data_IF_083867612583
#
_entry.id   IF_083867612583
#
_cell.length_a   1.000
_cell.length_b   1.000
_cell.length_c   1.000
_cell.angle_alpha   90.00
_cell.angle_beta   90.00
_cell.angle_gamma   90.00
#
_symmetry.space_group_name_H-M   'P 1'
#
loop_
_entity.id
_entity.type
_entity.pdbx_description
1 polymer ?
#
# COMPACT_ATOMS: atom_id res chain seq x y z
N UNK A 1 -18.39 -20.84 0.06
CA UNK A 1 -18.84 -20.88 1.72
C UNK A 1 -18.33 -19.04 2.23
N UNK A 2 -19.69 -19.22 3.15
CA UNK A 2 -19.44 -17.37 3.74
C UNK A 2 -18.40 -17.75 4.73
N UNK A 3 -17.45 -16.46 4.33
CA UNK A 3 -16.39 -15.85 5.08
C UNK A 3 -16.74 -14.88 6.39
N UNK A 4 -15.89 -15.17 7.46
CA UNK A 4 -16.04 -14.95 8.81
C UNK A 4 -15.20 -13.78 9.26
N UNK A 5 -15.51 -12.81 9.81
CA UNK A 5 -14.85 -11.70 9.99
C UNK A 5 -13.65 -12.03 11.45
N UNK A 6 -12.34 -12.31 10.72
CA UNK A 6 -11.34 -12.08 12.12
C UNK A 6 -11.46 -10.63 12.33
N UNK A 7 -11.77 -11.11 13.94
CA UNK A 7 -11.31 -10.03 15.22
C UNK A 7 -10.06 -10.09 15.79
N UNK A 8 -9.04 -9.40 15.25
CA UNK A 8 -7.73 -9.41 15.39
C UNK A 8 -7.39 -9.55 17.03
N UNK A 9 -8.31 -8.45 18.05
CA UNK A 9 -8.31 -8.82 19.42
C UNK A 9 -8.83 -10.09 20.10
N UNK A 10 -9.36 -10.57 19.39
CA UNK A 10 -9.76 -11.61 20.04
C UNK A 10 -8.72 -13.17 19.94
N UNK A 11 -8.60 -13.70 21.37
CA UNK A 11 -7.56 -15.01 21.48
C UNK A 11 -7.51 -15.96 20.11
N UNK A 12 -6.87 -16.09 19.09
CA UNK A 12 -6.16 -16.89 18.03
C UNK A 12 -5.23 -18.25 18.35
N UNK A 13 -5.10 -18.92 17.10
CA UNK A 13 -4.14 -19.80 17.58
C UNK A 13 -2.70 -18.93 17.81
N UNK A 14 -2.13 -19.50 18.63
CA UNK A 14 -0.63 -18.86 18.93
C UNK A 14 0.93 -19.83 18.29
N UNK A 15 1.45 -19.10 17.81
CA UNK A 15 2.42 -19.48 17.46
C UNK A 15 4.02 -19.60 18.65
N UNK A 16 4.58 -20.51 18.77
CA UNK A 16 5.33 -20.30 19.83
C UNK A 16 6.76 -21.54 19.20
N UNK A 17 8.06 -21.39 19.51
CA UNK A 17 9.00 -21.67 18.71
C UNK A 17 9.54 -23.16 19.84
N UNK A 18 9.94 -24.32 19.35
CA UNK A 18 10.05 -25.31 20.13
C UNK A 18 11.01 -26.48 19.40
N UNK A 19 12.21 -26.27 20.07
CA UNK A 19 13.56 -26.97 18.96
C UNK A 19 13.74 -26.24 17.48
N UNK A 20 13.54 -27.20 16.83
CA UNK A 20 13.75 -26.92 15.15
C UNK A 20 12.60 -26.16 14.75
N UNK A 21 11.42 -26.28 15.32
CA UNK A 21 10.58 -26.10 14.76
C UNK A 21 9.54 -25.08 15.63
N UNK A 22 8.04 -25.31 15.06
CA UNK A 22 6.77 -24.14 15.74
C UNK A 22 6.20 -25.57 16.93
N UNK A 23 5.44 -25.26 17.72
CA UNK A 23 4.16 -25.65 18.71
C UNK A 23 3.37 -24.54 18.36
N UNK A 24 1.61 -25.27 18.33
CA UNK A 24 0.47 -24.07 18.12
C UNK A 24 -0.89 -24.40 19.02
N UNK A 25 -0.77 -23.65 19.59
CA UNK A 25 -1.34 -23.51 20.82
C UNK A 25 -3.31 -22.98 20.44
N UNK A 26 -4.17 -23.24 20.86
CA UNK A 26 -5.41 -22.82 20.92
C UNK A 26 -5.70 -21.56 21.29
N UNK A 27 -6.77 -21.13 20.83
CA UNK A 27 -7.51 -19.66 21.46
C UNK A 27 -7.70 -20.14 23.21
N UNK A 28 -7.49 -21.19 23.84
CA UNK A 28 -7.85 -21.53 25.29
C UNK A 28 -6.09 -21.48 25.56
N UNK A 29 -5.46 -21.71 25.11
CA UNK A 29 -4.11 -21.96 25.75
C UNK A 29 -3.28 -23.52 25.57
N UNK A 30 -4.26 -24.27 24.97
CA UNK A 30 -4.19 -25.89 25.17
C UNK A 30 -3.40 -26.02 23.94
N UNK A 31 -2.54 -27.18 24.15
CA UNK A 31 -1.64 -27.84 23.13
C UNK A 31 -2.48 -27.91 21.99
N UNK A 32 -2.42 -27.55 20.38
CA UNK A 32 -3.30 -28.09 19.41
C UNK A 32 -2.18 -29.13 18.78
N UNK A 33 -3.18 -30.64 18.63
CA UNK A 33 -2.92 -31.82 18.24
C UNK A 33 -3.82 -32.11 17.36
N UNK A 34 -4.83 -31.42 17.23
CA UNK A 34 -5.82 -32.07 15.74
C UNK A 34 -4.97 -31.72 14.11
N UNK A 35 -4.82 -32.76 13.67
CA UNK A 35 -4.09 -32.49 12.21
C UNK A 35 -4.83 -32.30 11.35
N UNK A 36 -5.80 -31.40 11.22
CA UNK A 36 -6.42 -31.23 10.43
C UNK A 36 -5.94 -29.52 10.35
N UNK A 37 -6.49 -28.96 11.47
CA UNK A 37 -5.94 -27.80 11.98
C UNK A 37 -4.56 -27.55 11.42
N UNK A 38 -3.57 -28.36 12.00
CA UNK A 38 -2.25 -28.50 11.61
C UNK A 38 -1.68 -28.00 10.54
N UNK A 39 -2.53 -29.33 9.73
CA UNK A 39 -2.42 -29.17 8.04
C UNK A 39 -2.36 -28.09 7.48
N UNK A 40 -3.63 -27.62 7.88
CA UNK A 40 -4.21 -26.01 7.65
C UNK A 40 -3.00 -25.22 7.54
N UNK A 41 -2.56 -24.84 8.73
CA UNK A 41 -1.87 -23.95 9.42
C UNK A 41 -0.23 -24.10 8.43
N UNK A 42 0.08 -25.52 8.22
CA UNK A 42 1.61 -25.67 7.14
C UNK A 42 1.07 -25.07 5.64
N UNK A 43 0.11 -25.16 5.35
CA UNK A 43 -0.55 -24.82 4.15
C UNK A 43 -0.27 -23.42 4.05
N UNK A 44 -0.74 -22.34 4.98
CA UNK A 44 -0.68 -21.52 4.66
C UNK A 44 0.85 -20.79 4.89
N UNK A 45 2.51 -21.68 4.99
CA UNK A 45 3.37 -21.28 5.06
C UNK A 45 3.68 -19.60 5.16
N UNK A 46 3.31 -20.03 6.53
CA UNK A 46 3.70 -18.43 6.84
C UNK A 46 5.09 -18.37 7.46
N UNK A 47 5.67 -17.48 7.38
CA UNK A 47 7.23 -17.37 7.23
C UNK A 47 8.31 -17.21 8.90
N UNK A 48 9.06 -18.43 8.71
CA UNK A 48 9.68 -18.67 9.97
C UNK A 48 9.93 -17.62 10.69
N UNK A 49 10.19 -16.32 10.36
CA UNK A 49 11.06 -15.45 10.84
C UNK A 49 9.77 -14.51 11.24
N UNK A 50 8.46 -14.51 10.89
CA UNK A 50 7.49 -13.34 11.43
C UNK A 50 7.44 -13.86 13.04
N UNK A 51 7.49 -13.02 13.64
CA UNK A 51 6.84 -12.99 15.16
C UNK A 51 6.02 -12.34 15.97
N UNK A 52 5.62 -12.75 17.31
CA UNK A 52 4.11 -12.67 17.15
C UNK A 52 2.54 -12.98 16.22
N UNK A 53 2.98 -13.91 15.95
CA UNK A 53 2.10 -14.52 14.47
C UNK A 53 0.63 -15.25 15.43
N UNK A 54 -0.52 -14.21 14.84
CA UNK A 54 -1.79 -14.81 15.42
C UNK A 54 -2.26 -15.42 14.01
N UNK A 55 -2.58 -17.01 14.36
CA UNK A 55 -3.44 -17.54 13.26
C UNK A 55 -5.57 -17.74 13.69
N UNK A 56 -5.98 -17.42 12.28
CA UNK A 56 -6.76 -17.97 12.90
C UNK A 56 -7.39 -18.71 13.14
N UNK A 57 -8.62 -19.31 14.17
CA UNK A 57 -9.14 -20.66 14.63
C UNK A 57 -10.11 -21.13 13.59
N UNK A 58 -10.89 -20.34 13.01
CA UNK A 58 -11.73 -21.08 12.11
C UNK A 58 -11.03 -20.81 10.67
N UNK A 59 -11.30 -22.30 9.84
CA UNK A 59 -10.62 -22.26 8.71
C UNK A 59 -11.35 -20.88 7.29
N UNK A 60 -12.11 -20.59 7.68
CA UNK A 60 -12.82 -19.41 6.80
C UNK A 60 -12.76 -18.08 7.49
N UNK A 61 -11.88 -17.68 8.49
CA UNK A 61 -11.47 -16.76 8.49
C UNK A 61 -11.10 -15.71 7.25
N UNK A 62 -11.22 -14.09 7.29
CA UNK A 62 -11.23 -13.57 5.73
C UNK A 62 -9.64 -13.49 5.96
N UNK A 63 -8.92 -12.96 7.42
CA UNK A 63 -7.50 -13.08 7.58
C UNK A 63 -7.23 -14.90 7.97
N UNK A 64 -6.18 -15.19 7.33
CA UNK A 64 -5.70 -16.52 7.89
C UNK A 64 -4.60 -16.50 8.80
N UNK A 65 -3.98 -15.30 8.90
CA UNK A 65 -3.01 -15.33 9.59
C UNK A 65 -2.46 -13.76 9.80
N UNK A 66 -1.51 -13.13 10.93
CA UNK A 66 -0.94 -12.08 11.10
C UNK A 66 0.41 -11.99 11.94
N UNK A 67 1.23 -11.22 11.64
CA UNK A 67 2.49 -12.12 12.01
C UNK A 67 3.69 -10.44 12.09
N UNK A 68 4.56 -9.93 12.60
CA UNK A 68 5.27 -8.82 12.51
C UNK A 68 6.76 -9.72 11.48
N UNK A 69 6.89 -9.10 10.48
CA UNK A 69 8.09 -9.59 10.05
C UNK A 69 9.70 -8.72 10.74
N UNK A 70 11.08 -8.95 10.07
CA UNK A 70 12.10 -9.03 10.61
C UNK A 70 12.62 -7.03 11.01
N UNK A 71 11.38 -6.56 9.90
CA UNK A 71 11.37 -4.84 9.45
C UNK A 71 10.51 -4.14 10.64
N UNK A 72 9.75 -5.09 11.38
CA UNK A 72 8.79 -4.39 12.65
C UNK A 72 7.37 -4.38 11.94
N UNK A 73 7.42 -4.46 10.51
CA UNK A 73 5.95 -4.58 9.80
C UNK A 73 4.94 -5.43 10.35
N UNK A 74 4.02 -5.28 10.57
CA UNK A 74 2.49 -6.31 10.38
C UNK A 74 2.27 -6.49 9.01
N UNK A 75 2.37 -8.04 8.91
CA UNK A 75 1.91 -8.90 7.43
C UNK A 75 0.80 -9.46 7.87
N UNK A 76 -0.09 -10.01 7.03
CA UNK A 76 -0.82 -10.47 6.87
C UNK A 76 -1.10 -11.21 5.52
N UNK A 77 -1.96 -12.70 6.04
CA UNK A 77 -2.22 -13.62 4.98
C UNK A 77 -3.76 -13.43 5.03
N UNK A 78 -4.48 -13.80 3.89
CA UNK A 78 -5.90 -13.62 3.87
C UNK A 78 -5.98 -14.58 3.07
N UNK A 79 -7.51 -14.95 3.17
CA UNK A 79 -8.05 -16.27 2.41
C UNK A 79 -8.32 -16.25 1.16
N UNK A 80 -8.34 -17.33 0.58
CA UNK A 80 -7.94 -16.77 -0.99
C UNK A 80 -9.50 -16.40 -1.71
N UNK A 81 -10.59 -16.89 -1.52
CA UNK A 81 -12.08 -16.14 -1.22
C UNK A 81 -12.02 -14.81 -0.91
N UNK A 82 -11.68 -14.52 0.00
CA UNK A 82 -11.34 -12.60 0.10
C UNK A 82 -10.55 -11.76 -0.94
N UNK A 83 -9.55 -13.05 -1.24
CA UNK A 83 -8.57 -12.05 -1.52
C UNK A 83 -9.09 -12.24 -3.45
N UNK A 84 -10.17 -12.65 -3.86
CA UNK A 84 -11.02 -12.52 -5.25
C UNK A 84 -12.05 -11.37 -5.33
N UNK A 85 -12.98 -11.90 -4.01
CA UNK A 85 -13.85 -10.84 -3.77
C UNK A 85 -13.41 -9.26 -3.30
N UNK A 86 -12.47 -8.82 -2.78
CA UNK A 86 -11.88 -7.60 -2.94
C UNK A 86 -11.26 -7.25 -3.95
N UNK A 87 -11.10 -8.33 -4.76
CA UNK A 87 -9.84 -7.62 -6.23
C UNK A 87 -10.84 -7.52 -7.22
N UNK A 88 -12.12 -8.33 -7.10
CA UNK A 88 -13.51 -8.10 -7.99
C UNK A 88 -13.88 -6.87 -7.85
N UNK A 89 -14.34 -6.27 -5.98
CA UNK A 89 -14.93 -5.30 -5.67
C UNK A 89 -14.20 -3.78 -6.10
N UNK A 90 -12.27 -4.33 -6.06
CA UNK A 90 -11.44 -3.08 -6.70
C UNK A 90 -11.72 -2.95 -8.22
N UNK A 91 -11.68 -3.82 -9.02
CA UNK A 91 -12.00 -3.42 -10.35
C UNK A 91 -12.77 -2.86 -10.45
N UNK A 92 -14.57 -3.46 -10.01
CA UNK A 92 -15.88 -2.39 -9.94
C UNK A 92 -15.92 -0.93 -10.31
N UNK A 93 -14.67 -0.69 -8.74
CA UNK A 93 -14.36 0.80 -8.35
C UNK A 93 -13.59 1.15 -9.70
N UNK A 94 -12.33 0.71 -9.99
CA UNK A 94 -12.07 1.40 -11.18
C UNK A 94 -12.61 1.35 -12.27
N UNK A 95 -13.51 0.58 -12.77
CA UNK A 95 -14.30 1.08 -13.60
C UNK A 95 -15.79 2.34 -13.35
N UNK A 96 -16.19 2.36 -12.40
CA UNK A 96 -17.11 3.86 -11.89
C UNK A 96 -15.58 4.63 -11.88
N UNK A 97 -14.95 4.98 -11.77
CA UNK A 97 -13.61 5.85 -11.36
C UNK A 97 -12.99 6.29 -13.13
N UNK A 98 -13.48 5.28 -13.96
CA UNK A 98 -13.14 5.62 -15.22
C UNK A 98 -14.15 6.32 -15.72
N UNK A 99 -15.21 6.35 -15.85
CA UNK A 99 -16.51 7.05 -16.06
C UNK A 99 -16.21 8.70 -15.45
N UNK A 100 -15.89 8.83 -14.20
CA UNK A 100 -15.17 10.23 -13.45
C UNK A 100 -14.15 10.91 -14.52
N UNK A 101 -12.91 10.59 -15.01
CA UNK A 101 -12.05 10.38 -15.69
C UNK A 101 -12.21 11.48 -16.65
N UNK A 102 -12.98 11.63 -17.38
CA UNK A 102 -12.80 12.64 -18.61
C UNK A 102 -13.31 14.31 -17.43
N UNK A 103 -14.25 14.21 -16.65
CA UNK A 103 -14.24 15.53 -16.37
C UNK A 103 -13.44 15.86 -15.02
N UNK A 104 -12.81 14.93 -14.28
CA UNK A 104 -11.95 15.13 -13.48
C UNK A 104 -10.46 15.74 -14.30
N UNK A 105 -9.85 15.68 -15.56
CA UNK A 105 -9.12 15.43 -16.03
C UNK A 105 -9.39 17.16 -17.04
N UNK A 106 -10.56 17.59 -17.53
CA UNK A 106 -11.03 18.44 -17.43
C UNK A 106 -11.05 19.86 -16.57
N UNK A 107 -11.48 19.24 -15.02
CA UNK A 107 -10.79 20.74 -14.45
C UNK A 107 -9.60 20.54 -13.88
N UNK A 108 -8.90 19.60 -13.78
CA UNK A 108 -7.36 19.66 -14.00
C UNK A 108 -6.75 20.72 -14.65
N UNK A 109 -7.27 20.52 -16.37
CA UNK A 109 -6.74 21.35 -17.29
C UNK A 109 -7.28 22.95 -17.00
N UNK A 110 -8.43 23.36 -16.65
CA UNK A 110 -9.28 24.77 -16.00
C UNK A 110 -7.87 25.13 -15.03
N UNK A 111 -7.72 24.85 -13.75
CA UNK A 111 -7.02 24.54 -13.03
C UNK A 111 -5.94 25.33 -13.10
N UNK A 112 -5.10 24.35 -13.66
CA UNK A 112 -3.88 24.71 -14.60
C UNK A 112 -3.68 25.81 -15.63
N UNK A 113 -4.74 25.86 -16.01
CA UNK A 113 -5.16 27.27 -17.12
C UNK A 113 -5.04 28.64 -15.87
N UNK A 114 -4.98 28.77 -14.82
CA UNK A 114 -5.02 29.55 -13.95
C UNK A 114 -3.77 30.06 -14.03
N UNK A 115 -3.42 31.60 -12.96
CA UNK A 115 -2.43 32.20 -12.95
C UNK A 115 -2.44 32.37 -11.65
N UNK A 116 -0.57 32.33 -11.05
CA UNK A 116 -0.07 32.53 -9.68
C UNK A 116 -0.31 30.84 -8.64
N UNK A 117 0.26 31.24 -7.73
CA UNK A 117 0.53 29.82 -7.51
C UNK A 117 -0.84 29.59 -6.13
N UNK A 118 -1.70 29.30 -6.73
CA UNK A 118 -3.40 28.73 -6.10
C UNK A 118 -3.29 27.80 -5.38
N UNK A 119 -3.74 27.36 -4.55
CA UNK A 119 -3.69 25.83 -3.64
C UNK A 119 -4.39 25.05 -4.77
N UNK A 120 -5.90 25.51 -5.73
CA UNK A 120 -6.43 24.46 -6.87
C UNK A 120 -5.29 24.52 -7.68
N UNK A 121 -4.62 25.22 -8.26
CA UNK A 121 -3.36 25.09 -9.39
C UNK A 121 -2.29 24.03 -8.99
N UNK A 122 -1.69 24.24 -7.47
CA UNK A 122 -0.89 23.40 -6.91
C UNK A 122 -1.17 21.66 -6.75
N UNK A 123 -2.62 21.43 -6.28
CA UNK A 123 -3.30 20.10 -7.35
C UNK A 123 -3.45 19.77 -7.99
N UNK A 124 -3.97 20.41 -8.82
CA UNK A 124 -4.24 20.29 -10.37
C UNK A 124 -2.63 19.78 -11.26
N UNK A 125 -1.48 20.56 -10.34
CA UNK A 125 -0.61 20.07 -10.89
C UNK A 125 -0.30 18.44 -10.35
N UNK A 126 -0.47 18.56 -9.42
CA UNK A 126 -0.07 17.21 -8.38
C UNK A 126 -0.71 16.25 -8.82
N UNK A 127 -2.28 16.19 -9.33
CA UNK A 127 -3.34 15.34 -9.89
C UNK A 127 -2.78 14.64 -11.42
N UNK A 128 -2.30 16.10 -12.16
CA UNK A 128 -1.38 15.81 -13.48
C UNK A 128 -0.83 14.59 -13.77
N UNK A 129 0.04 15.28 -12.52
CA UNK A 129 1.18 14.24 -13.02
C UNK A 129 1.25 12.58 -12.43
N UNK A 130 0.10 12.61 -10.97
CA UNK A 130 -0.15 11.44 -10.74
C UNK A 130 -1.07 10.28 -12.21
N UNK A 131 -1.89 11.25 -12.45
CA UNK A 131 -2.72 10.68 -14.12
C UNK A 131 -1.91 10.21 -15.09
N UNK A 132 -0.66 10.91 -15.35
CA UNK A 132 0.44 10.96 -16.60
C UNK A 132 1.15 9.44 -15.50
N UNK A 133 1.12 8.94 -14.17
CA UNK A 133 1.73 7.56 -13.46
C UNK A 133 2.98 7.71 -13.59
N UNK A 134 3.43 9.31 -13.70
CA UNK A 134 5.08 9.57 -13.58
C UNK A 134 5.42 9.39 -11.53
N UNK A 135 4.15 9.69 -10.75
CA UNK A 135 4.19 9.47 -9.39
C UNK A 135 3.81 8.71 -8.43
N UNK A 136 3.78 8.27 -7.43
CA UNK A 136 2.83 7.90 -6.35
C UNK A 136 2.43 9.04 -5.68
N UNK A 137 1.39 8.59 -4.86
CA UNK A 137 0.47 10.26 -3.74
C UNK A 137 2.34 9.86 -2.94
N UNK A 138 2.66 9.52 -2.35
CA UNK A 138 3.50 9.63 -1.19
C UNK A 138 2.45 9.55 0.05
N UNK A 139 3.06 9.40 1.28
CA UNK A 139 2.25 9.69 2.19
C UNK A 139 3.57 10.09 3.79
N UNK A 140 3.57 10.88 4.65
CA UNK A 140 4.35 11.31 5.40
C UNK A 140 4.78 10.26 6.34
N UNK A 141 3.62 9.12 6.58
CA UNK A 141 4.44 8.53 7.61
C UNK A 141 5.58 7.63 6.91
N UNK A 142 5.48 7.30 5.45
CA UNK A 142 6.75 6.66 4.47
C UNK A 142 7.87 7.57 4.53
N UNK A 143 7.45 8.72 4.30
CA UNK A 143 8.37 9.95 4.15
C UNK A 143 9.63 10.10 5.58
N UNK A 144 9.07 9.95 6.39
CA UNK A 144 9.26 10.46 7.75
C UNK A 144 10.31 8.82 8.39
N UNK A 145 9.96 7.61 8.38
CA UNK A 145 10.12 6.23 8.29
C UNK A 145 10.87 5.59 7.42
N UNK A 146 11.45 6.19 6.35
CA UNK A 146 12.14 5.44 5.49
C UNK A 146 12.79 6.34 4.14
N UNK A 147 12.76 7.65 4.67
CA UNK A 147 13.35 8.54 3.63
C UNK A 147 12.78 8.03 2.09
N UNK A 148 11.56 7.81 2.19
CA UNK A 148 10.74 7.20 0.82
C UNK A 148 10.08 8.50 0.25
N UNK A 149 10.11 9.16 -0.46
CA UNK A 149 9.24 10.37 -1.30
C UNK A 149 8.02 9.91 -2.55
N UNK A 150 6.97 10.87 -2.52
CA UNK A 150 6.09 10.69 -3.41
C UNK A 150 5.36 11.97 -3.62
N UNK A 151 4.51 12.29 -4.81
CA UNK A 151 3.90 13.59 -5.27
C UNK A 151 4.22 14.80 -4.14
N UNK A 152 3.11 14.48 -2.92
CA UNK A 152 2.79 14.47 -1.49
C UNK A 152 3.87 15.09 -0.80
N UNK A 153 5.07 14.70 -0.80
CA UNK A 153 5.99 14.52 -0.08
C UNK A 153 7.40 15.07 -0.80
N UNK A 154 7.64 15.33 -1.67
CA UNK A 154 8.81 15.89 -2.70
C UNK A 154 9.41 17.38 -1.40
N UNK A 155 10.52 17.49 -2.07
CA UNK A 155 11.77 18.85 -1.19
C UNK A 155 11.78 19.49 -2.38
N UNK A 156 12.10 20.43 -2.29
CA UNK A 156 12.93 21.12 -3.54
C UNK A 156 14.25 20.56 -3.82
N UNK A 157 15.08 19.71 -2.97
CA UNK A 157 15.84 19.24 -3.42
C UNK A 157 15.94 18.68 -4.27
N UNK A 158 14.63 18.08 -4.79
CA UNK A 158 14.58 17.15 -5.44
C UNK A 158 14.42 17.10 -6.50
N UNK A 159 14.33 18.66 -6.61
CA UNK A 159 13.05 19.13 -8.28
C UNK A 159 14.69 20.20 -8.63
N UNK A 160 14.85 19.96 -9.84
CA UNK A 160 15.42 20.71 -10.42
C UNK A 160 14.40 21.24 -11.43
N UNK A 161 14.56 22.76 -11.67
CA UNK A 161 13.88 23.80 -13.01
C UNK A 161 15.14 23.73 -13.86
N UNK A 162 14.45 23.34 -15.35
CA UNK A 162 15.43 23.87 -16.27
C UNK A 162 14.51 24.99 -17.49
N UNK A 163 14.54 25.30 -18.12
CA UNK A 163 14.03 26.39 -19.49
C UNK A 163 12.68 25.59 -19.95
N UNK A 164 12.98 24.53 -19.96
CA UNK A 164 11.79 23.90 -20.99
C UNK A 164 11.33 22.43 -20.12
N UNK A 165 12.28 22.10 -19.42
CA UNK A 165 12.09 20.97 -18.35
C UNK A 165 12.18 20.71 -17.08
N UNK A 166 11.36 20.23 -16.17
CA UNK A 166 11.60 20.07 -14.81
C UNK A 166 12.35 18.53 -14.31
N UNK A 167 13.15 18.65 -14.20
CA UNK A 167 13.84 17.10 -13.51
C UNK A 167 13.60 16.98 -12.02
N UNK A 168 13.35 15.96 -11.51
CA UNK A 168 13.32 15.14 -10.29
C UNK A 168 14.40 14.48 -9.96
N UNK A 169 14.47 14.29 -8.83
CA UNK A 169 15.89 12.96 -8.27
C UNK A 169 15.85 12.99 -6.95
N UNK A 170 14.97 11.83 -6.59
CA UNK A 170 14.46 11.62 -5.06
C UNK A 170 14.83 9.78 -5.14
N UNK A 171 14.66 10.13 -3.34
CA UNK A 171 14.91 7.80 -2.92
C UNK A 171 13.14 7.88 -3.28
N UNK A 172 12.53 6.83 -3.88
CA UNK A 172 11.43 6.17 -3.29
C UNK A 172 11.40 5.05 -2.91
N UNK A 173 9.76 4.28 -3.16
CA UNK A 173 9.82 3.63 -2.27
C UNK A 173 10.98 2.38 -2.19
N UNK A 174 11.15 1.49 -1.23
CA UNK A 174 11.65 0.92 -1.47
C UNK A 174 13.34 1.54 -1.63
N UNK A 175 13.54 2.46 -1.30
CA UNK A 175 15.13 2.84 -1.46
C UNK A 175 15.71 3.06 -2.71
N UNK A 176 14.27 2.72 -3.68
CA UNK A 176 14.97 2.87 -4.90
C UNK A 176 14.85 4.34 -6.11
N UNK A 177 16.08 4.62 -6.12
CA UNK A 177 16.21 6.21 -6.38
C UNK A 177 15.62 6.27 -8.29
N UNK A 178 14.79 7.55 -8.09
CA UNK A 178 13.71 7.60 -8.95
C UNK A 178 14.27 9.22 -9.72
N UNK A 179 14.95 8.82 -11.08
CA UNK A 179 15.39 9.95 -11.56
C UNK A 179 13.74 10.51 -13.00
N UNK A 180 13.81 11.35 -13.31
CA UNK A 180 12.70 11.75 -14.36
C UNK A 180 12.83 12.87 -15.03
N UNK A 181 12.86 13.29 -15.63
CA UNK A 181 12.69 14.54 -16.73
C UNK A 181 11.17 14.76 -17.51
N UNK A 182 10.25 15.73 -17.12
CA UNK A 182 9.37 15.94 -17.47
C UNK A 182 9.33 17.08 -17.81
N UNK A 183 9.28 17.17 -19.69
CA UNK A 183 8.59 18.03 -20.93
C UNK A 183 7.18 17.89 -21.38
N UNK A 184 6.55 18.66 -20.29
CA UNK A 184 4.95 19.06 -20.73
C UNK A 184 4.55 19.81 -21.15
N UNK A 185 3.37 20.61 -22.32
CA UNK A 185 3.56 21.96 -22.40
C UNK A 185 2.80 22.16 -21.30
N UNK A 186 1.72 21.76 -20.40
CA UNK A 186 1.28 22.36 -18.83
C UNK A 186 2.50 22.31 -17.73
N UNK A 187 3.32 22.27 -18.46
CA UNK A 187 4.47 21.52 -17.55
C UNK A 187 4.99 22.29 -15.84
N UNK A 188 5.35 22.04 -14.91
CA UNK A 188 5.35 22.06 -14.04
C UNK A 188 6.43 23.87 -13.77
N UNK A 189 7.32 23.72 -14.68
CA UNK A 189 8.32 24.94 -15.08
C UNK A 189 7.28 26.33 -15.08
N UNK A 190 6.18 26.19 -15.75
CA UNK A 190 5.15 27.20 -15.74
C UNK A 190 4.25 27.51 -14.20
N UNK A 191 4.35 26.91 -13.10
CA UNK A 191 3.65 26.65 -11.83
C UNK A 191 4.85 26.39 -10.74
N UNK A 192 6.16 26.57 -10.76
CA UNK A 192 6.93 26.84 -10.03
C UNK A 192 8.05 27.52 -10.22
N UNK A 193 7.46 28.89 -11.36
CA UNK A 193 8.50 29.91 -11.11
C UNK A 193 7.39 31.09 -10.17
#
# INVERSE_FOLDING_TARGET
MRLRRSVLSKPGIARKRRGKGFAYYGPDGELLTDGQTLQRIKDLVIPPAWQKVWIAPYPNGHIQAVGTDAAGRRQYLYHQAWQQERAEEKFDRVLELSKELPELRRRIAEDLGGRGLTRDRVLALALHLLDLGYFRAGGEQYADDNDSYGIATLRCEHVTVRRDAVAFDYPAKSGVRRTLEIDDPKSPARCVR
#
